data_IF_452074252364
#
_entry.id   IF_452074252364
#
_cell.length_a   1.000
_cell.length_b   1.000
_cell.length_c   1.000
_cell.angle_alpha   90.00
_cell.angle_beta   90.00
_cell.angle_gamma   90.00
#
_symmetry.space_group_name_H-M   'P 1'
#
loop_
_entity.id
_entity.type
_entity.pdbx_description
1 polymer ?
#
# COMPACT_ATOMS: atom_id res chain seq x y z
N UNK A 1 -1.66 10.82 13.01
CA UNK A 1 -1.83 11.71 11.92
C UNK A 1 -0.94 10.46 11.20
N UNK A 2 -2.01 9.95 9.66
CA UNK A 2 -1.57 9.38 8.59
C UNK A 2 -0.89 10.56 7.52
N UNK A 3 0.10 10.29 7.03
CA UNK A 3 0.44 11.22 6.11
C UNK A 3 0.60 10.74 4.54
N UNK A 4 0.02 11.51 3.84
CA UNK A 4 -0.16 10.61 2.20
C UNK A 4 1.28 10.92 1.75
N UNK A 5 2.36 10.33 1.30
CA UNK A 5 3.38 10.31 0.68
C UNK A 5 4.90 11.46 1.30
N UNK A 6 4.89 11.78 2.83
CA UNK A 6 5.59 12.74 3.04
C UNK A 6 6.83 12.60 2.54
N UNK A 7 7.25 13.42 2.40
CA UNK A 7 8.51 14.08 2.05
C UNK A 7 9.80 13.30 2.76
N UNK A 8 9.40 13.72 4.36
CA UNK A 8 10.16 13.25 5.89
C UNK A 8 8.88 12.48 6.41
N UNK A 9 9.37 11.07 6.09
CA UNK A 9 8.22 10.50 6.89
C UNK A 9 8.57 10.11 8.70
N UNK A 10 7.61 9.93 9.07
CA UNK A 10 7.67 10.19 10.37
C UNK A 10 7.71 8.84 11.23
N UNK A 11 7.46 7.75 10.50
CA UNK A 11 8.53 6.25 11.06
C UNK A 11 8.40 5.30 9.54
N UNK A 12 9.10 4.29 9.58
CA UNK A 12 9.21 3.36 8.82
C UNK A 12 8.35 2.30 8.41
N UNK A 13 6.93 2.81 9.26
CA UNK A 13 5.96 1.85 8.67
C UNK A 13 4.87 2.34 7.63
N UNK A 14 3.98 2.13 6.47
CA UNK A 14 2.87 2.15 5.82
C UNK A 14 1.70 1.71 5.91
N UNK A 15 0.94 2.59 5.39
CA UNK A 15 -0.24 1.76 5.45
C UNK A 15 -0.59 1.21 4.05
N UNK A 16 -0.82 0.09 4.29
CA UNK A 16 -1.31 -1.42 3.11
C UNK A 16 -3.07 -0.86 3.28
N UNK A 17 -2.74 -1.62 1.45
CA UNK A 17 -4.15 -1.09 1.16
C UNK A 17 -5.14 -2.18 1.21
N UNK A 18 -5.28 -2.55 2.48
CA UNK A 18 -6.32 -3.44 3.24
C UNK A 18 -6.88 -2.01 4.06
N UNK A 19 -8.19 -1.82 3.87
CA UNK A 19 -8.94 -1.51 5.06
C UNK A 19 -10.62 -2.26 5.20
N UNK A 20 -10.98 -1.61 6.66
CA UNK A 20 -12.13 -2.60 7.49
C UNK A 20 -12.47 -1.50 7.82
N UNK A 21 -13.86 -0.77 7.41
CA UNK A 21 -15.13 0.35 7.54
C UNK A 21 -15.84 -0.24 8.38
N UNK A 22 -16.63 0.24 9.06
CA UNK A 22 -18.32 0.45 9.10
C UNK A 22 -18.76 1.72 8.47
N UNK A 23 -20.39 1.95 8.72
CA UNK A 23 -20.84 2.63 7.61
C UNK A 23 -20.70 4.17 7.11
N UNK A 24 -20.08 4.38 8.86
CA UNK A 24 -19.53 5.88 8.72
C UNK A 24 -18.39 6.62 7.56
N UNK A 25 -17.75 5.09 6.95
CA UNK A 25 -17.24 5.99 5.85
C UNK A 25 -17.71 6.53 4.52
N UNK A 26 -19.07 6.37 4.40
CA UNK A 26 -19.68 7.06 2.86
C UNK A 26 -19.93 8.59 3.28
N UNK A 27 -20.67 8.71 4.56
CA UNK A 27 -20.47 10.27 5.45
C UNK A 27 -18.85 10.96 4.91
N UNK A 28 -17.85 10.31 5.40
CA UNK A 28 -16.59 10.97 5.56
C UNK A 28 -15.82 11.01 3.73
N UNK A 29 -16.40 10.25 3.00
CA UNK A 29 -16.05 10.06 1.90
C UNK A 29 -16.41 11.41 1.24
N UNK A 30 -18.19 11.55 1.42
CA UNK A 30 -18.41 12.86 0.96
C UNK A 30 -18.24 14.32 1.59
N UNK A 31 -17.56 14.53 2.38
CA UNK A 31 -16.93 15.45 3.33
C UNK A 31 -15.46 15.45 3.01
N UNK A 32 -14.96 14.49 1.82
CA UNK A 32 -13.43 14.74 0.86
C UNK A 32 -13.54 16.34 0.18
N UNK A 33 -12.08 16.89 0.67
CA UNK A 33 -11.83 17.81 -0.67
C UNK A 33 -10.65 17.39 -1.40
N UNK A 34 -10.46 17.49 -2.83
CA UNK A 34 -9.47 17.06 -3.78
C UNK A 34 -8.21 17.61 -3.02
N UNK A 35 -7.23 16.50 -3.01
CA UNK A 35 -5.40 17.22 -2.93
C UNK A 35 -5.11 17.76 -3.66
N UNK A 36 -3.70 18.10 -3.25
CA UNK A 36 -3.10 18.91 -3.90
C UNK A 36 -2.85 18.04 -5.10
N UNK A 37 -3.24 16.82 -5.50
CA UNK A 37 -2.77 16.04 -6.65
C UNK A 37 -4.18 16.12 -7.78
N UNK A 38 -5.54 16.54 -6.98
CA UNK A 38 -6.85 16.25 -7.55
C UNK A 38 -7.39 15.22 -7.22
N UNK A 39 -6.37 14.22 -6.45
CA UNK A 39 -7.52 13.03 -5.75
C UNK A 39 -8.11 12.79 -4.69
N UNK A 40 -9.50 12.11 -4.17
CA UNK A 40 -9.84 12.14 -2.91
C UNK A 40 -8.89 10.89 -2.30
N UNK A 41 -8.41 11.24 -1.03
CA UNK A 41 -7.41 10.74 -0.28
C UNK A 41 -8.12 9.86 0.70
N UNK A 42 -7.16 8.39 0.55
CA UNK A 42 -8.12 7.84 1.68
C UNK A 42 -7.11 7.68 2.98
N UNK A 43 -6.06 8.48 2.70
CA UNK A 43 -5.15 9.01 3.73
C UNK A 43 -5.86 9.79 4.82
N UNK A 44 -7.18 11.17 4.14
CA UNK A 44 -7.82 11.53 4.88
C UNK A 44 -9.12 11.19 5.90
N UNK A 45 -10.01 10.23 4.72
CA UNK A 45 -10.66 9.55 5.21
C UNK A 45 -10.30 8.85 6.82
N UNK A 46 -8.62 7.67 6.79
CA UNK A 46 -8.13 7.55 7.84
C UNK A 46 -7.92 8.58 9.15
N UNK A 47 -7.65 9.68 8.32
CA UNK A 47 -7.38 10.79 9.73
C UNK A 47 -8.55 11.26 9.99
N UNK A 48 -9.50 11.45 9.73
CA UNK A 48 -11.17 11.26 9.96
C UNK A 48 -11.83 10.49 11.22
N UNK A 49 -11.39 9.22 11.03
CA UNK A 49 -11.61 8.19 11.82
C UNK A 49 -10.55 8.48 12.87
N UNK A 50 -9.43 8.63 12.82
CA UNK A 50 -8.24 9.37 14.13
C UNK A 50 -8.62 10.29 15.11
N UNK A 51 -9.26 11.53 14.24
CA UNK A 51 -9.58 12.23 15.38
C UNK A 51 -11.15 12.48 16.06
N UNK A 52 -11.44 11.25 15.41
CA UNK A 52 -12.47 10.63 16.38
C UNK A 52 -12.35 9.80 17.26
N UNK A 53 -11.42 9.03 17.29
CA UNK A 53 -10.62 8.03 18.37
C UNK A 53 -11.05 6.96 17.79
N UNK A 54 -11.47 6.47 16.80
CA UNK A 54 -12.27 5.48 15.89
C UNK A 54 -11.42 4.39 15.41
N UNK A 55 -10.32 4.94 15.29
CA UNK A 55 -8.97 4.08 14.30
C UNK A 55 -8.57 3.31 15.60
N UNK A 56 -8.26 1.90 14.51
CA UNK A 56 -7.65 0.84 14.97
C UNK A 56 -6.69 0.15 14.00
N UNK A 57 -5.74 -0.45 14.65
CA UNK A 57 -4.50 -0.98 13.61
C UNK A 57 -4.11 -2.16 14.00
N UNK A 58 -3.32 -2.80 13.01
CA UNK A 58 -2.52 -4.00 13.47
C UNK A 58 -1.49 -3.94 12.46
N UNK A 59 0.25 -3.89 13.14
CA UNK A 59 1.05 -4.58 11.76
C UNK A 59 0.81 -6.23 10.84
N UNK A 60 1.00 -5.66 9.51
CA UNK A 60 0.60 -6.98 8.95
C UNK A 60 2.36 -7.76 8.82
N UNK A 61 2.21 -8.66 9.69
CA UNK A 61 3.75 -9.55 9.55
C UNK A 61 3.36 -10.44 8.28
N UNK A 62 4.48 -11.08 7.60
CA UNK A 62 4.82 -11.89 6.12
C UNK A 62 5.11 -10.53 4.94
N UNK A 63 5.34 -11.39 4.28
CA UNK A 63 5.15 -10.74 2.35
C UNK A 63 4.54 -9.68 2.07
N UNK A 64 4.19 -8.59 2.00
CA UNK A 64 3.62 -7.78 1.21
C UNK A 64 4.54 -6.90 0.45
N UNK A 65 3.71 -6.66 -0.73
CA UNK A 65 4.38 -6.14 -1.93
C UNK A 65 3.56 -5.56 -2.76
N UNK A 66 3.98 -4.45 -3.05
CA UNK A 66 2.81 -3.70 -4.33
C UNK A 66 3.26 -4.46 -5.70
N UNK A 67 2.36 -4.23 -6.47
CA UNK A 67 2.53 -4.44 -8.25
C UNK A 67 2.47 -3.05 -9.45
N UNK A 68 2.81 -2.48 -8.77
CA UNK A 68 2.84 -1.30 -9.79
C UNK A 68 3.84 -0.76 -10.65
N UNK A 69 5.41 -1.68 -10.99
CA UNK A 69 6.10 -1.63 -11.47
C UNK A 69 6.19 -2.95 -11.96
N UNK A 70 7.15 -3.18 -13.33
CA UNK A 70 6.80 -4.56 -13.92
C UNK A 70 8.07 -5.22 -13.21
N UNK A 71 9.08 -4.78 -12.43
CA UNK A 71 9.73 -5.81 -11.25
C UNK A 71 9.16 -5.77 -9.84
N UNK A 72 8.11 -4.90 -9.44
CA UNK A 72 7.46 -5.26 -8.52
C UNK A 72 6.40 -6.55 -8.91
N UNK A 73 5.68 -6.52 -10.53
CA UNK A 73 5.00 -7.44 -10.30
C UNK A 73 5.65 -9.01 -10.86
N UNK A 74 6.80 -8.90 -11.11
CA UNK A 74 7.72 -10.31 -11.77
C UNK A 74 7.99 -10.59 -9.81
N UNK A 75 8.60 -10.01 -9.02
CA UNK A 75 9.02 -10.52 -7.66
C UNK A 75 7.79 -10.87 -7.14
N UNK A 76 6.41 -9.59 -6.87
CA UNK A 76 5.64 -10.91 -6.23
C UNK A 76 4.86 -11.87 -7.11
N UNK A 77 5.39 -11.99 -8.19
CA UNK A 77 4.49 -12.96 -8.72
C UNK A 77 5.73 -14.42 -8.44
N UNK A 78 6.84 -14.49 -8.61
CA UNK A 78 7.80 -15.10 -8.48
C UNK A 78 7.85 -15.58 -6.84
N UNK A 79 7.51 -14.81 -6.05
CA UNK A 79 7.78 -15.03 -4.55
C UNK A 79 6.24 -16.07 -4.43
N UNK A 80 5.23 -15.66 -4.73
CA UNK A 80 4.06 -16.89 -4.58
C UNK A 80 4.08 -18.31 -5.32
N UNK A 81 4.91 -17.90 -6.65
CA UNK A 81 5.13 -19.28 -6.89
C UNK A 81 6.07 -20.25 -6.35
N UNK A 82 6.92 -19.96 -6.40
CA UNK A 82 7.89 -20.51 -5.22
C UNK A 82 7.68 -20.53 -3.84
N UNK A 83 6.66 -20.11 -3.64
CA UNK A 83 6.05 -20.42 -2.14
C UNK A 83 5.08 -21.52 -2.25
N UNK A 84 4.30 -21.78 -3.87
CA UNK A 84 3.14 -22.76 -3.90
C UNK A 84 4.20 -23.86 -4.43
N UNK A 85 5.37 -24.00 -5.06
CA UNK A 85 5.73 -25.31 -5.67
C UNK A 85 7.28 -25.71 -5.04
N UNK A 86 7.64 -25.07 -4.26
CA UNK A 86 9.40 -25.13 -3.80
C UNK A 86 10.34 -24.61 -4.56
N UNK A 87 9.85 -24.18 -5.90
CA UNK A 87 11.05 -24.49 -6.92
C UNK A 87 11.80 -22.85 -7.03
N UNK A 88 12.66 -22.25 -6.42
CA UNK A 88 13.39 -21.31 -6.84
C UNK A 88 12.95 -20.32 -8.40
N UNK A 89 12.21 -19.48 -8.69
CA UNK A 89 12.05 -18.27 -9.61
C UNK A 89 13.32 -17.92 -10.38
N UNK A 90 13.45 -17.63 -11.57
CA UNK A 90 14.75 -16.54 -12.14
C UNK A 90 14.50 -15.56 -11.62
N UNK A 91 15.73 -14.85 -11.85
CA UNK A 91 16.15 -13.59 -11.17
C UNK A 91 15.73 -12.40 -12.55
N UNK A 92 14.74 -11.30 -12.19
CA UNK A 92 14.11 -10.74 -13.15
C UNK A 92 15.33 -9.70 -14.02
N UNK A 93 16.19 -9.54 -13.25
CA UNK A 93 17.32 -8.97 -14.15
C UNK A 93 18.12 -9.97 -15.18
N UNK A 94 17.97 -11.04 -15.06
CA UNK A 94 18.13 -12.31 -16.62
C UNK A 94 17.60 -11.57 -17.80
N UNK A 95 16.25 -10.52 -17.52
CA UNK A 95 15.19 -10.65 -18.54
C UNK A 95 15.37 -9.09 -19.28
N UNK A 96 15.99 -8.54 -17.94
CA UNK A 96 16.72 -6.92 -18.58
C UNK A 96 18.42 -6.69 -19.20
N UNK A 97 18.81 -8.24 -19.92
CA UNK A 97 19.63 -8.51 -20.22
C UNK A 97 20.27 -7.32 -21.30
N UNK A 98 21.44 -7.14 -20.79
CA UNK A 98 22.82 -6.24 -21.50
C UNK A 98 22.27 -5.67 -22.23
N UNK A 99 21.93 -4.58 -22.49
CA UNK A 99 21.95 -3.40 -23.01
C UNK A 99 22.61 -2.18 -22.29
N UNK A 100 23.85 -2.23 -21.88
CA UNK A 100 25.00 -1.11 -22.08
C UNK A 100 25.98 -1.68 -23.48
#
# INVERSE_FOLDING_TARGET
AIEEKPAQPKSSYAVTGLYLYDHRVFDFIRELEPSGRGELEISDVNNMYIARGLLRWTELEGFWSDAGTFESLFRSSAYWAQKATGRACEDFARYLGAHR
#
